data_IF_354831326892
#
_entry.id   IF_354831326892
#
_cell.length_a   1.000
_cell.length_b   1.000
_cell.length_c   1.000
_cell.angle_alpha   90.00
_cell.angle_beta   90.00
_cell.angle_gamma   90.00
#
_symmetry.space_group_name_H-M   'P 1'
#
loop_
_entity.id
_entity.type
_entity.pdbx_description
1 polymer ?
#
# COMPACT_ATOMS: atom_id res chain seq x y z
N UNK A 1 25.61 55.89 -6.49
CA UNK A 1 25.30 56.45 -7.36
C UNK A 1 26.26 56.43 -8.74
N UNK A 2 26.03 56.85 -9.99
CA UNK A 2 26.42 56.61 -10.98
C UNK A 2 27.83 55.86 -11.34
N UNK A 3 28.28 55.30 -12.59
CA UNK A 3 27.15 55.28 -13.91
C UNK A 3 28.37 53.60 -14.35
N UNK A 4 27.54 53.23 -15.33
CA UNK A 4 27.87 52.27 -16.59
C UNK A 4 28.65 53.35 -17.66
N UNK A 5 29.88 52.37 -18.35
CA UNK A 5 30.09 52.46 -19.58
C UNK A 5 31.83 51.57 -19.27
N UNK A 6 31.83 50.02 -19.79
CA UNK A 6 32.14 50.27 -21.30
C UNK A 6 31.60 48.88 -21.54
N UNK A 7 31.33 48.55 -22.34
CA UNK A 7 31.27 47.21 -23.47
C UNK A 7 32.34 46.93 -24.35
N UNK A 8 33.10 45.89 -24.53
CA UNK A 8 34.43 46.08 -25.50
C UNK A 8 33.77 45.05 -25.80
N UNK A 9 33.10 44.84 -27.26
CA UNK A 9 32.69 43.79 -28.08
C UNK A 9 34.16 43.31 -28.56
N UNK A 10 34.88 42.28 -28.28
CA UNK A 10 35.41 41.37 -29.13
C UNK A 10 34.85 39.91 -29.31
N UNK A 11 33.90 40.21 -30.99
CA UNK A 11 33.60 38.97 -31.70
C UNK A 11 34.68 38.58 -32.58
N UNK A 12 35.20 37.42 -31.97
CA UNK A 12 36.12 36.31 -32.72
C UNK A 12 35.23 34.96 -33.12
N UNK A 13 35.07 35.53 -34.51
CA UNK A 13 34.57 34.58 -35.57
C UNK A 13 35.88 33.38 -34.99
N UNK A 14 35.28 31.75 -34.69
CA UNK A 14 35.97 30.60 -35.26
C UNK A 14 34.35 29.66 -35.76
N UNK A 15 34.20 29.80 -37.28
CA UNK A 15 33.17 28.79 -38.35
C UNK A 15 34.05 27.60 -37.91
N UNK A 16 33.18 26.52 -37.02
CA UNK A 16 32.79 25.05 -36.96
C UNK A 16 31.74 24.61 -37.73
N UNK A 17 31.66 24.83 -39.09
CA UNK A 17 30.59 23.76 -39.78
C UNK A 17 30.79 22.20 -39.73
N UNK A 18 29.91 22.03 -38.89
CA UNK A 18 29.64 20.56 -39.16
C UNK A 18 28.45 20.42 -40.06
N UNK A 19 28.49 19.81 -41.39
CA UNK A 19 27.55 19.47 -42.30
C UNK A 19 26.83 18.47 -41.58
N UNK A 20 25.14 18.77 -41.21
CA UNK A 20 24.21 17.88 -41.17
C UNK A 20 23.53 17.37 -42.61
N UNK A 21 24.19 16.17 -42.93
CA UNK A 21 23.62 15.70 -44.07
C UNK A 21 23.02 13.81 -44.02
N UNK A 22 21.53 14.06 -43.94
CA UNK A 22 21.16 12.70 -43.88
C UNK A 22 20.59 12.30 -43.20
N UNK A 23 18.73 12.52 -42.70
CA UNK A 23 17.64 11.96 -42.42
C UNK A 23 18.17 10.53 -42.24
N UNK A 24 17.61 9.86 -40.98
CA UNK A 24 17.32 8.81 -40.18
C UNK A 24 16.78 8.73 -38.57
N UNK A 25 15.46 8.49 -38.83
CA UNK A 25 14.77 8.19 -37.68
C UNK A 25 15.74 6.94 -36.76
N UNK A 26 15.78 7.48 -35.62
CA UNK A 26 16.73 6.94 -34.35
C UNK A 26 16.28 6.83 -33.11
N UNK A 27 15.35 6.25 -32.66
CA UNK A 27 15.07 5.86 -31.62
C UNK A 27 15.73 5.76 -30.57
N UNK A 28 15.09 6.81 -29.31
CA UNK A 28 15.55 7.21 -28.40
C UNK A 28 15.83 5.72 -27.65
N UNK A 29 16.96 4.85 -27.29
CA UNK A 29 17.68 3.93 -26.55
C UNK A 29 17.37 4.34 -25.25
N UNK A 30 16.47 4.35 -24.48
CA UNK A 30 15.95 3.98 -22.99
C UNK A 30 16.62 2.87 -22.55
N UNK A 31 17.96 2.99 -21.89
CA UNK A 31 18.92 1.08 -21.60
C UNK A 31 17.87 0.33 -21.23
N UNK A 32 18.26 -0.95 -21.58
CA UNK A 32 17.54 -2.41 -21.14
C UNK A 32 17.95 -2.21 -19.12
N UNK A 33 18.96 -1.70 -18.66
CA UNK A 33 18.97 -1.64 -17.07
C UNK A 33 17.91 -1.06 -16.39
N UNK A 34 16.90 -0.11 -16.98
CA UNK A 34 16.07 0.73 -16.74
C UNK A 34 14.62 -0.42 -16.63
N UNK A 35 14.79 -1.74 -17.75
CA UNK A 35 13.48 -2.15 -17.86
C UNK A 35 13.88 -3.57 -16.69
N UNK A 36 14.93 -3.71 -16.69
CA UNK A 36 15.05 -4.81 -15.88
C UNK A 36 15.40 -4.62 -14.21
N UNK A 37 15.41 -3.60 -14.28
CA UNK A 37 15.24 -3.19 -12.31
C UNK A 37 13.45 -3.23 -11.93
N UNK A 38 12.83 -2.30 -13.08
CA UNK A 38 11.41 -2.45 -12.87
C UNK A 38 10.88 -3.44 -12.94
N UNK A 39 11.41 -4.58 -13.69
CA UNK A 39 10.60 -6.32 -13.91
C UNK A 39 10.95 -6.44 -12.15
N UNK A 40 12.25 -5.96 -11.69
CA UNK A 40 12.45 -7.17 -10.75
C UNK A 40 11.65 -6.55 -9.39
N UNK A 41 11.69 -5.05 -9.47
CA UNK A 41 10.63 -4.43 -8.47
C UNK A 41 8.86 -5.00 -8.60
N UNK A 42 8.39 -5.08 -9.69
CA UNK A 42 7.17 -5.54 -9.75
C UNK A 42 6.88 -6.67 -9.36
N UNK A 43 8.04 -7.54 -9.77
CA UNK A 43 8.00 -8.90 -9.33
C UNK A 43 7.77 -9.49 -7.81
N UNK A 44 8.64 -8.32 -7.12
CA UNK A 44 9.00 -8.15 -5.66
C UNK A 44 7.41 -7.72 -4.99
N UNK A 45 6.91 -6.35 -5.46
CA UNK A 45 5.54 -6.05 -5.11
C UNK A 45 4.97 -6.84 -5.16
N UNK A 46 4.73 -7.81 -6.05
CA UNK A 46 3.63 -8.81 -6.80
C UNK A 46 3.45 -9.81 -5.24
N UNK A 47 4.75 -10.42 -5.26
CA UNK A 47 5.10 -11.50 -4.07
C UNK A 47 4.79 -11.17 -3.03
N UNK A 48 4.96 -9.71 -2.70
CA UNK A 48 4.75 -8.83 -1.02
C UNK A 48 2.95 -9.56 -0.89
N UNK A 49 2.21 -8.80 -2.06
CA UNK A 49 0.98 -8.57 -2.25
C UNK A 49 0.56 -10.19 -2.16
N UNK A 50 1.45 -11.05 -2.79
CA UNK A 50 0.62 -12.58 -2.69
C UNK A 50 0.63 -12.98 -0.77
N UNK A 51 1.53 -12.82 -0.36
CA UNK A 51 2.37 -13.33 0.92
C UNK A 51 1.19 -12.57 1.51
N UNK A 52 0.61 -10.77 1.82
CA UNK A 52 -0.23 -10.27 2.40
C UNK A 52 -1.86 -10.98 2.15
N UNK A 53 -1.54 -11.15 0.76
CA UNK A 53 -3.09 -12.21 1.06
C UNK A 53 -3.48 -13.60 1.31
N UNK A 54 -1.95 -14.55 1.47
CA UNK A 54 -2.09 -14.99 2.37
C UNK A 54 -2.19 -15.34 3.77
N UNK A 55 -1.38 -14.08 4.64
CA UNK A 55 -1.63 -14.03 5.77
C UNK A 55 -2.75 -13.38 6.22
N UNK A 56 -3.20 -12.85 5.38
CA UNK A 56 -4.70 -12.44 5.61
C UNK A 56 -5.64 -13.42 5.66
N UNK A 57 -5.11 -14.80 5.21
CA UNK A 57 -6.55 -15.24 4.93
C UNK A 57 -6.22 -16.45 6.30
N UNK A 58 -5.11 -16.58 6.54
CA UNK A 58 -4.64 -17.89 8.07
C UNK A 58 -5.43 -16.38 9.23
N UNK A 59 -5.24 -15.15 9.14
CA UNK A 59 -6.17 -14.13 9.68
C UNK A 59 -7.04 -14.27 10.05
N UNK A 60 -7.90 -13.98 8.78
CA UNK A 60 -9.35 -14.21 8.50
C UNK A 60 -10.24 -15.61 9.10
N UNK A 61 -8.73 -16.54 9.07
CA UNK A 61 -10.04 -18.09 9.41
C UNK A 61 -9.70 -18.36 11.01
N UNK A 62 -8.54 -17.72 11.54
CA UNK A 62 -8.50 -17.81 13.13
C UNK A 62 -9.74 -16.63 13.46
N UNK A 63 -9.93 -15.35 13.07
CA UNK A 63 -11.17 -14.29 13.51
C UNK A 63 -12.45 -15.23 12.98
N UNK A 64 -12.69 -15.85 12.52
CA UNK A 64 -14.02 -17.00 12.26
C UNK A 64 -13.84 -17.64 12.95
N UNK A 65 -13.33 -18.42 13.72
CA UNK A 65 -13.10 -19.14 14.60
C UNK A 65 -13.75 -18.82 15.95
N UNK A 66 -12.58 -17.89 16.44
CA UNK A 66 -12.98 -16.68 17.20
C UNK A 66 -14.36 -16.26 17.58
N UNK A 67 -15.17 -15.55 16.80
CA UNK A 67 -16.35 -15.53 16.64
C UNK A 67 -17.20 -16.47 16.73
N UNK A 68 -16.54 -17.65 16.20
CA UNK A 68 -17.92 -18.85 16.63
C UNK A 68 -18.03 -19.05 18.19
N UNK A 69 -16.43 -19.28 18.71
CA UNK A 69 -16.77 -19.12 19.98
C UNK A 69 -17.37 -18.07 20.63
N UNK A 70 -16.76 -17.07 20.19
CA UNK A 70 -17.80 -15.59 20.57
C UNK A 70 -19.22 -15.90 20.71
N UNK A 71 -20.09 -16.19 19.63
CA UNK A 71 -21.63 -16.55 19.27
C UNK A 71 -21.85 -17.69 20.46
N UNK A 72 -20.80 -18.80 20.48
CA UNK A 72 -21.22 -19.81 21.62
C UNK A 72 -21.52 -18.96 22.86
N UNK A 73 -20.65 -18.42 23.05
CA UNK A 73 -20.62 -17.61 24.86
C UNK A 73 -22.20 -17.21 24.77
N UNK A 74 -21.93 -15.94 24.18
CA UNK A 74 -23.10 -15.55 24.13
C UNK A 74 -24.09 -15.78 23.78
N UNK A 75 -24.87 -16.84 23.19
CA UNK A 75 -25.92 -17.69 23.53
C UNK A 75 -25.85 -18.86 24.76
N UNK A 76 -24.71 -19.31 25.34
CA UNK A 76 -25.00 -19.67 26.38
C UNK A 76 -25.23 -19.01 27.79
N UNK A 77 -24.81 -17.79 27.80
CA UNK A 77 -25.37 -16.86 28.78
C UNK A 77 -26.93 -16.56 28.93
N UNK A 78 -27.48 -15.95 30.33
CA UNK A 78 -28.49 -16.23 30.25
C UNK A 78 -28.96 -14.66 30.48
N UNK A 79 -27.84 -14.02 30.79
CA UNK A 79 -27.96 -12.26 30.77
C UNK A 79 -28.03 -11.78 29.28
N UNK A 80 -28.84 -10.40 29.05
CA UNK A 80 -28.40 -10.06 28.20
C UNK A 80 -27.08 -9.31 27.97
N UNK A 81 -26.55 -8.30 26.80
CA UNK A 81 -25.50 -8.07 26.63
C UNK A 81 -25.43 -6.71 26.81
N UNK A 82 -24.29 -6.16 27.87
CA UNK A 82 -23.89 -4.96 27.89
C UNK A 82 -23.92 -3.84 26.93
N UNK A 83 -24.20 -2.93 27.39
CA UNK A 83 -24.40 -2.33 25.91
C UNK A 83 -22.70 -2.11 25.25
N UNK A 84 -21.53 -1.58 26.52
CA UNK A 84 -20.22 -2.00 25.86
C UNK A 84 -19.73 -3.59 25.13
N UNK A 85 -20.70 -4.51 25.37
CA UNK A 85 -20.43 -5.45 24.24
C UNK A 85 -20.72 -5.49 23.58
N UNK A 86 -22.12 -4.41 23.39
CA UNK A 86 -22.82 -4.82 21.73
C UNK A 86 -22.02 -4.11 21.06
N UNK A 87 -21.29 -2.68 21.56
CA UNK A 87 -20.87 -1.53 21.08
C UNK A 87 -19.15 -1.98 20.67
N UNK A 88 -18.58 -3.06 21.08
CA UNK A 88 -17.55 -3.62 20.78
C UNK A 88 -17.91 -4.75 19.64
N UNK A 89 -19.20 -5.27 19.97
CA UNK A 89 -19.52 -6.52 18.82
C UNK A 89 -19.70 -5.55 17.04
N UNK A 90 -20.39 -4.35 17.07
CA UNK A 90 -20.45 -3.04 16.52
C UNK A 90 -19.05 -2.82 15.66
N UNK A 91 -18.26 -2.63 16.62
CA UNK A 91 -16.68 -2.25 16.43
C UNK A 91 -16.50 -3.75 15.58
N UNK A 92 -16.24 -4.66 16.01
CA UNK A 92 -16.17 -6.22 15.28
C UNK A 92 -16.47 -6.28 14.00
N UNK A 93 -17.57 -5.85 13.55
CA UNK A 93 -18.17 -6.09 12.58
C UNK A 93 -17.84 -4.96 11.49
N UNK A 94 -17.46 -3.55 12.14
CA UNK A 94 -16.97 -2.41 10.86
C UNK A 94 -15.64 -2.97 10.96
N UNK A 95 -14.87 -3.15 11.39
CA UNK A 95 -13.48 -3.90 11.45
C UNK A 95 -13.24 -4.57 10.29
N UNK A 96 -14.30 -5.38 10.25
CA UNK A 96 -14.28 -6.81 9.24
C UNK A 96 -14.31 -6.23 8.02
N UNK A 97 -15.41 -5.48 7.92
CA UNK A 97 -15.80 -4.84 6.38
C UNK A 97 -14.84 -4.38 5.89
N UNK A 98 -14.02 -3.29 6.45
CA UNK A 98 -12.94 -2.33 6.30
C UNK A 98 -11.87 -3.71 5.81
N UNK A 99 -11.25 -4.73 6.82
CA UNK A 99 -10.36 -5.46 6.34
C UNK A 99 -10.56 -6.08 5.16
N UNK A 100 -11.76 -6.51 4.81
CA UNK A 100 -11.99 -6.97 3.55
C UNK A 100 -12.36 -6.47 2.32
N UNK A 101 -12.29 -5.06 2.66
CA UNK A 101 -12.59 -3.65 1.54
C UNK A 101 -11.30 -3.84 0.60
N UNK A 102 -9.89 -3.26 1.83
CA UNK A 102 -8.24 -3.57 2.02
C UNK A 102 -8.28 -4.55 1.05
N UNK A 103 -8.48 -5.82 1.46
CA UNK A 103 -8.04 -7.09 1.18
C UNK A 103 -8.49 -6.90 -0.85
N UNK A 104 -9.66 -6.49 -0.88
CA UNK A 104 -10.08 -6.53 -2.41
C UNK A 104 -9.43 -5.59 -3.18
N UNK A 105 -8.71 -4.23 -2.52
CA UNK A 105 -7.87 -3.43 -3.11
C UNK A 105 -6.68 -3.63 -2.90
N UNK A 106 -6.32 -4.65 -2.14
CA UNK A 106 -4.65 -4.84 -2.09
C UNK A 106 -3.99 -5.21 -3.66
N UNK A 107 -4.59 -5.48 -4.80
CA UNK A 107 -3.80 -5.77 -5.87
C UNK A 107 -3.51 -4.63 -7.06
N UNK A 108 -4.91 -3.54 -6.79
CA UNK A 108 -4.93 -2.46 -6.95
C UNK A 108 -3.91 -1.52 -6.75
N UNK A 109 -3.23 -1.28 -5.45
CA UNK A 109 -2.16 -0.90 -4.47
C UNK A 109 -0.91 -0.17 -5.36
N UNK A 110 -0.48 0.64 -5.23
CA UNK A 110 0.71 1.39 -6.07
C UNK A 110 1.99 0.94 -5.66
N UNK A 111 2.77 0.75 -6.14
CA UNK A 111 4.55 0.42 -5.32
C UNK A 111 4.23 1.64 -4.18
N UNK A 112 4.31 2.60 -4.49
CA UNK A 112 4.92 4.24 -3.81
C UNK A 112 4.19 4.23 -2.94
N UNK A 113 2.35 3.23 -2.65
CA UNK A 113 1.55 3.71 -1.43
C UNK A 113 1.55 1.94 -0.88
N UNK A 114 2.51 0.68 -0.73
CA UNK A 114 1.91 0.21 -0.47
C UNK A 114 2.66 -0.51 0.78
N UNK A 115 3.46 0.51 1.07
CA UNK A 115 4.13 -0.07 2.87
C UNK A 115 2.62 0.71 3.73
N UNK A 116 3.05 1.81 3.41
CA UNK A 116 1.56 2.60 3.90
C UNK A 116 -0.04 1.71 4.47
N UNK A 117 -0.48 1.09 2.95
CA UNK A 117 -1.42 0.02 2.73
C UNK A 117 -1.36 -1.13 3.68
N UNK A 118 0.11 -1.58 3.83
CA UNK A 118 0.69 -3.10 4.07
C UNK A 118 0.73 -3.04 5.93
N UNK A 119 1.21 -2.02 6.78
CA UNK A 119 0.96 -1.23 7.80
C UNK A 119 -0.15 -1.07 8.21
N UNK A 120 -1.09 -0.41 7.19
CA UNK A 120 -2.81 -0.13 8.14
C UNK A 120 -3.93 -1.28 7.96
N UNK A 121 -3.32 -2.59 7.17
CA UNK A 121 -3.70 -3.67 6.86
C UNK A 121 -3.51 -4.40 7.97
N UNK A 122 -2.18 -4.51 8.38
CA UNK A 122 -1.51 -5.24 9.62
C UNK A 122 -1.95 -4.75 10.83
N UNK A 123 -1.91 -3.35 11.08
CA UNK A 123 -2.88 -2.94 12.27
C UNK A 123 -4.05 -3.10 12.38
N UNK A 124 -4.79 -3.01 11.29
CA UNK A 124 -6.33 -3.34 11.45
C UNK A 124 -6.84 -4.64 11.78
N UNK A 125 -6.01 -5.88 11.29
CA UNK A 125 -6.03 -6.68 11.85
C UNK A 125 -5.84 -7.54 12.80
N UNK A 126 -4.54 -6.67 13.74
CA UNK A 126 -4.25 -6.52 14.96
C UNK A 126 -5.02 -6.13 15.93
N UNK A 127 -5.34 -5.13 15.73
CA UNK A 127 -6.70 -4.18 16.12
C UNK A 127 -8.21 -4.99 17.00
N UNK A 128 -8.35 -5.88 15.17
CA UNK A 128 -9.53 -6.80 15.10
C UNK A 128 -9.52 -8.17 16.08
N UNK A 129 -8.22 -8.48 16.10
CA UNK A 129 -7.89 -9.63 16.46
C UNK A 129 -7.80 -9.52 18.18
N UNK A 130 -7.39 -8.45 18.99
CA UNK A 130 -7.26 -8.18 19.80
C UNK A 130 -8.55 -7.68 20.32
N UNK A 131 -9.67 -7.12 19.78
CA UNK A 131 -10.95 -6.87 20.21
C UNK A 131 -11.48 -7.87 20.53
N UNK A 132 -11.60 -9.12 19.52
CA UNK A 132 -12.11 -10.71 19.71
C UNK A 132 -12.01 -11.13 20.70
N UNK A 133 -10.38 -11.23 21.48
CA UNK A 133 -9.86 -11.63 22.81
C UNK A 133 -10.41 -10.76 23.95
N UNK A 134 -10.24 -9.73 23.63
CA UNK A 134 -10.95 -9.31 24.98
C UNK A 134 -12.03 -9.36 25.38
N UNK A 135 -13.57 -9.37 24.41
CA UNK A 135 -14.80 -9.66 24.79
C UNK A 135 -14.96 -10.94 24.93
N UNK A 136 -13.63 -11.77 24.05
CA UNK A 136 -14.01 -12.91 24.34
C UNK A 136 -13.57 -13.57 26.30
N UNK A 137 -12.59 -12.43 26.83
CA UNK A 137 -12.26 -12.77 28.00
C UNK A 137 -13.21 -12.37 28.87
N UNK A 138 -14.46 -11.55 28.85
CA UNK A 138 -15.15 -10.73 29.79
C UNK A 138 -16.36 -12.21 29.41
N UNK A 139 -16.33 -13.28 28.61
CA UNK A 139 -17.39 -14.30 29.33
C UNK A 139 -16.99 -15.30 30.19
#
# INVERSE_FOLDING_TARGET
>A
MSALKKISVAFMLCAGIVAFSGCGSGQQNKSSEDTEQNEEINARLIEEKNELQKMAKEGFSEINRKIMELNEKIKKQSEPLTDKQNETLDEIQDLRVDLNNMLHEVKNISGDKWENFQKDFKKELEDLQKKIDDILDEF
#
